data_IF_738872911045
#
_entry.id   IF_738872911045
#
_cell.length_a   1.000
_cell.length_b   1.000
_cell.length_c   1.000
_cell.angle_alpha   90.00
_cell.angle_beta   90.00
_cell.angle_gamma   90.00
#
_symmetry.space_group_name_H-M   'P 1'
#
loop_
_entity.id
_entity.type
_entity.pdbx_description
1 polymer ?
#
# COMPACT_ATOMS: atom_id res chain seq x y z
N UNK A 1 -45.97 -2.16 67.11
CA UNK A 1 -46.08 -3.79 66.72
C UNK A 1 -47.50 -2.93 65.35
N UNK A 2 -47.06 -3.76 63.77
CA UNK A 2 -47.77 -3.64 62.90
C UNK A 2 -48.15 -2.08 62.49
N UNK A 3 -47.16 -1.86 61.27
CA UNK A 3 -47.41 -1.24 59.83
C UNK A 3 -46.41 -1.07 58.88
N UNK A 4 -45.61 -2.32 59.04
CA UNK A 4 -44.61 -2.34 57.87
C UNK A 4 -45.06 -2.52 56.53
N UNK A 5 -46.37 -2.56 56.16
CA UNK A 5 -47.17 -2.85 55.01
C UNK A 5 -47.39 -1.74 53.99
N UNK A 6 -47.69 -0.62 54.17
CA UNK A 6 -48.29 0.65 53.83
C UNK A 6 -47.02 1.29 53.00
N UNK A 7 -45.69 0.95 53.13
CA UNK A 7 -44.36 1.95 52.47
C UNK A 7 -44.18 1.14 51.05
N UNK A 8 -44.84 -0.29 51.02
CA UNK A 8 -44.59 -1.06 50.06
C UNK A 8 -45.23 -0.82 48.41
N UNK A 9 -46.24 0.22 48.42
CA UNK A 9 -47.35 0.48 47.15
C UNK A 9 -46.41 1.51 46.75
N UNK A 10 -45.99 2.55 47.39
CA UNK A 10 -45.90 3.92 46.54
C UNK A 10 -44.57 3.89 45.41
N UNK A 11 -44.05 2.23 45.73
CA UNK A 11 -42.89 2.43 44.95
C UNK A 11 -42.95 1.41 43.49
N UNK A 12 -44.30 0.83 43.69
CA UNK A 12 -44.85 0.47 42.37
C UNK A 12 -45.63 1.18 41.21
N UNK A 13 -45.68 2.48 41.26
CA UNK A 13 -46.36 3.22 40.54
C UNK A 13 -44.86 3.49 39.34
N UNK A 14 -43.88 4.26 39.47
CA UNK A 14 -42.96 4.87 38.86
C UNK A 14 -42.35 3.70 37.84
N UNK A 15 -42.79 2.35 37.53
CA UNK A 15 -41.87 1.31 37.28
C UNK A 15 -42.85 0.51 35.86
N UNK A 16 -43.84 1.28 35.68
CA UNK A 16 -44.90 0.80 34.97
C UNK A 16 -45.00 1.47 33.27
N UNK A 17 -43.55 2.09 32.83
CA UNK A 17 -43.49 2.71 31.69
C UNK A 17 -42.50 2.67 30.69
N UNK A 18 -41.73 1.87 31.69
CA UNK A 18 -40.48 0.78 30.68
C UNK A 18 -40.50 -0.38 30.13
N UNK A 19 -41.75 -0.89 30.33
CA UNK A 19 -41.78 -2.77 29.67
C UNK A 19 -42.48 -2.89 28.73
N UNK A 20 -41.77 -2.18 27.55
CA UNK A 20 -41.70 -2.61 26.46
C UNK A 20 -40.31 -2.71 25.50
N UNK A 21 -39.08 -3.08 26.10
CA UNK A 21 -38.24 -3.39 25.45
C UNK A 21 -37.97 -5.06 25.33
N UNK A 22 -38.36 -5.66 23.96
CA UNK A 22 -37.68 -6.60 23.37
C UNK A 22 -37.46 -7.93 24.25
N UNK A 23 -38.44 -9.15 24.65
CA UNK A 23 -38.24 -10.45 24.63
C UNK A 23 -37.01 -10.94 23.46
N UNK A 24 -36.80 -12.50 24.14
CA UNK A 24 -35.70 -12.94 24.00
C UNK A 24 -34.92 -13.66 22.88
N UNK A 25 -33.50 -13.86 22.84
CA UNK A 25 -32.58 -14.81 22.61
C UNK A 25 -32.77 -15.97 23.12
N UNK A 26 -33.66 -17.26 22.43
CA UNK A 26 -33.58 -18.94 23.46
C UNK A 26 -33.26 -19.37 21.65
N UNK A 27 -32.64 -20.77 21.48
CA UNK A 27 -32.08 -21.25 21.71
C UNK A 27 -31.27 -22.36 20.57
N UNK A 28 -30.16 -22.87 20.84
CA UNK A 28 -29.54 -23.67 19.93
C UNK A 28 -29.57 -24.11 18.74
N UNK A 29 -28.46 -23.80 17.75
CA UNK A 29 -28.44 -25.09 17.27
C UNK A 29 -26.56 -24.76 17.02
N UNK A 30 -25.93 -25.53 17.16
CA UNK A 30 -24.35 -26.17 16.88
C UNK A 30 -25.00 -27.30 16.67
N UNK A 31 -24.35 -27.64 15.27
CA UNK A 31 -23.82 -29.15 14.70
C UNK A 31 -24.07 -29.49 13.08
N UNK A 32 -23.54 -28.81 12.64
CA UNK A 32 -23.31 -29.84 10.90
C UNK A 32 -24.27 -30.55 10.05
N UNK A 33 -24.47 -30.41 9.25
CA UNK A 33 -25.11 -31.09 7.71
C UNK A 33 -24.67 -30.49 6.57
N UNK A 34 -23.52 -30.81 5.67
CA UNK A 34 -23.35 -30.54 4.51
C UNK A 34 -24.11 -30.70 3.89
N UNK A 35 -24.69 -30.48 2.62
CA UNK A 35 -25.61 -30.27 1.27
C UNK A 35 -26.53 -29.50 0.74
N UNK A 36 -25.60 -28.58 -0.23
CA UNK A 36 -26.77 -27.98 -1.40
C UNK A 36 -27.13 -26.79 -1.20
N UNK A 37 -26.39 -25.65 -1.61
CA UNK A 37 -27.25 -24.65 -2.58
C UNK A 37 -26.14 -23.93 -3.70
N UNK A 38 -26.26 -24.38 -4.75
CA UNK A 38 -25.72 -24.01 -5.65
C UNK A 38 -25.72 -22.73 -5.90
N UNK A 39 -23.65 -22.27 -6.23
CA UNK A 39 -23.68 -21.43 -6.82
C UNK A 39 -24.52 -20.20 -7.00
N UNK A 40 -24.05 -19.09 -6.45
CA UNK A 40 -24.37 -17.57 -7.42
C UNK A 40 -23.78 -16.41 -6.03
N UNK A 41 -22.25 -16.85 -5.54
CA UNK A 41 -21.28 -15.72 -5.52
C UNK A 41 -20.65 -15.38 -6.22
N UNK A 42 -20.82 -15.03 -7.64
CA UNK A 42 -20.10 -14.23 -8.42
C UNK A 42 -19.48 -13.12 -7.30
N UNK A 43 -18.67 -13.77 -6.71
CA UNK A 43 -17.27 -12.42 -6.33
C UNK A 43 -16.86 -12.27 -7.79
N UNK A 44 -16.83 -12.58 -8.97
CA UNK A 44 -16.19 -11.72 -10.48
C UNK A 44 -16.85 -9.92 -9.54
N UNK A 45 -15.19 -9.67 -9.06
CA UNK A 45 -15.10 -8.41 -9.25
C UNK A 45 -15.62 -7.92 -10.68
N UNK A 46 -16.95 -7.63 -11.01
CA UNK A 46 -17.53 -6.64 -11.74
C UNK A 46 -17.19 -5.22 -11.46
N UNK A 47 -16.26 -5.09 -12.09
CA UNK A 47 -15.09 -3.66 -12.07
C UNK A 47 -16.29 -3.49 -13.24
N UNK A 48 -17.29 -2.88 -13.12
CA UNK A 48 -18.36 -2.60 -13.94
C UNK A 48 -17.81 -1.73 -15.53
N UNK A 49 -17.62 -2.39 -16.27
CA UNK A 49 -16.61 -1.14 -17.03
C UNK A 49 -17.23 -0.57 -17.86
N UNK A 50 -18.04 -0.35 -17.43
CA UNK A 50 -19.22 0.78 -18.31
C UNK A 50 -18.64 1.86 -18.33
N UNK A 51 -17.93 2.19 -19.31
CA UNK A 51 -16.87 3.64 -19.45
C UNK A 51 -16.00 3.67 -20.55
N UNK A 52 -16.29 4.25 -21.24
CA UNK A 52 -15.16 4.70 -22.79
C UNK A 52 -14.19 3.56 -22.14
N UNK A 53 -13.94 2.61 -23.23
CA UNK A 53 -12.86 1.57 -23.22
C UNK A 53 -11.42 2.35 -23.47
N UNK A 54 -11.64 3.35 -24.48
CA UNK A 54 -10.26 3.79 -24.76
C UNK A 54 -9.82 4.75 -23.70
N UNK A 55 -11.11 5.61 -22.56
CA UNK A 55 -10.16 6.10 -21.82
C UNK A 55 -9.89 5.66 -20.59
N UNK A 56 -10.50 4.08 -20.59
CA UNK A 56 -9.51 3.35 -19.07
C UNK A 56 -8.42 2.77 -19.29
N UNK A 57 -8.20 2.58 -21.30
CA UNK A 57 -7.25 1.87 -21.77
C UNK A 57 -5.72 3.14 -21.33
N UNK A 58 -6.08 4.41 -22.03
CA UNK A 58 -5.04 5.66 -21.62
C UNK A 58 -4.78 5.61 -20.07
N UNK A 59 -6.04 5.63 -18.92
CA UNK A 59 -5.25 5.70 -17.62
C UNK A 59 -4.75 4.53 -17.45
N UNK A 60 -5.02 3.26 -17.99
CA UNK A 60 -3.83 2.35 -17.40
C UNK A 60 -2.96 2.25 -18.27
N UNK A 61 -2.60 2.59 -19.26
CA UNK A 61 -1.32 2.84 -19.57
C UNK A 61 -0.31 4.28 -18.82
N UNK A 62 -1.24 5.01 -18.76
CA UNK A 62 -0.57 6.08 -17.77
C UNK A 62 0.70 5.65 -16.47
N UNK A 63 -1.11 5.42 -15.87
CA UNK A 63 -0.35 4.58 -14.35
C UNK A 63 1.07 3.83 -14.57
N UNK A 64 0.95 2.57 -15.64
CA UNK A 64 1.88 2.06 -15.62
C UNK A 64 2.92 2.60 -16.45
N UNK A 65 3.01 3.37 -16.85
CA UNK A 65 4.54 4.47 -17.14
C UNK A 65 4.95 5.16 -16.28
N UNK A 66 3.36 6.07 -15.43
CA UNK A 66 4.13 6.91 -14.02
C UNK A 66 4.81 5.75 -13.28
N UNK A 67 4.17 4.44 -13.12
CA UNK A 67 4.78 3.71 -12.10
C UNK A 67 6.82 3.27 -12.22
N UNK A 68 6.53 2.62 -13.46
CA UNK A 68 7.99 2.65 -14.28
C UNK A 68 9.19 3.71 -14.33
N UNK A 69 8.40 4.98 -14.51
CA UNK A 69 9.48 5.86 -14.29
C UNK A 69 9.47 6.39 -12.79
N UNK A 70 8.58 5.89 -11.63
CA UNK A 70 9.06 6.50 -10.21
C UNK A 70 9.49 5.09 -9.69
N UNK A 71 9.56 3.81 -10.07
CA UNK A 71 10.58 2.52 -9.94
C UNK A 71 11.51 2.66 -10.77
N UNK A 72 11.85 2.99 -11.30
CA UNK A 72 13.40 3.20 -11.83
C UNK A 72 13.82 4.52 -11.89
N UNK A 73 13.38 5.70 -11.27
CA UNK A 73 13.95 7.03 -10.95
C UNK A 73 14.25 6.45 -9.08
N UNK A 74 13.43 6.11 -8.66
CA UNK A 74 13.94 5.50 -7.26
C UNK A 74 14.96 4.37 -7.21
N UNK A 75 15.31 3.53 -7.40
CA UNK A 75 16.33 2.18 -7.95
C UNK A 75 17.34 3.34 -7.93
N UNK A 76 17.50 4.19 -9.31
CA UNK A 76 18.65 5.10 -9.97
C UNK A 76 18.83 6.07 -8.61
N UNK A 77 18.17 6.44 -7.63
CA UNK A 77 18.32 7.46 -6.55
C UNK A 77 18.91 6.85 -5.49
N UNK A 78 18.20 5.48 -4.84
CA UNK A 78 18.69 4.94 -4.19
C UNK A 78 20.48 4.56 -4.04
N UNK A 79 20.83 4.00 -5.82
CA UNK A 79 22.12 3.91 -6.29
C UNK A 79 22.99 4.77 -5.86
N UNK A 80 22.66 6.36 -6.28
CA UNK A 80 24.14 7.59 -6.44
C UNK A 80 23.66 7.67 -4.62
N UNK A 81 23.01 7.77 -3.80
CA UNK A 81 22.72 8.54 -2.58
C UNK A 81 23.00 7.24 -1.21
N UNK A 82 22.97 5.86 -1.73
CA UNK A 82 22.84 5.20 -0.76
C UNK A 82 23.20 3.81 -0.84
N UNK A 83 23.95 3.72 -1.81
CA UNK A 83 24.96 2.77 -2.05
C UNK A 83 26.25 2.03 -1.30
N UNK A 84 26.26 0.90 -1.22
CA UNK A 84 27.29 0.75 -0.16
C UNK A 84 28.85 0.04 -1.37
N UNK A 85 28.40 0.36 -2.44
CA UNK A 85 29.63 0.49 -4.06
C UNK A 85 29.33 0.90 -4.74
N UNK A 86 30.12 1.79 -5.75
CA UNK A 86 30.10 2.29 -6.45
C UNK A 86 29.69 1.12 -8.15
N UNK A 87 29.85 -0.18 -8.00
CA UNK A 87 30.76 -0.88 -8.64
C UNK A 87 28.79 -1.70 -9.47
N UNK A 88 27.74 -1.20 -8.52
CA UNK A 88 26.50 -1.96 -8.45
C UNK A 88 25.99 -2.28 -10.38
N UNK A 89 25.63 -3.19 -10.93
CA UNK A 89 25.74 -3.49 -12.15
C UNK A 89 24.39 -3.07 -12.48
N UNK A 90 23.44 -2.84 -12.24
CA UNK A 90 21.94 -2.40 -12.05
C UNK A 90 22.36 -0.77 -12.36
N UNK A 91 22.79 -0.07 -11.34
CA UNK A 91 22.75 1.41 -10.61
C UNK A 91 23.43 1.71 -11.70
N UNK A 92 25.18 1.25 -11.67
CA UNK A 92 25.70 2.08 -13.36
C UNK A 92 25.21 1.97 -14.45
N UNK A 93 24.30 0.63 -14.49
CA UNK A 93 23.94 0.76 -15.79
C UNK A 93 23.06 2.26 -16.26
N UNK A 94 22.44 2.21 -15.03
CA UNK A 94 21.18 3.13 -15.42
C UNK A 94 21.29 4.48 -15.01
N UNK A 95 22.70 4.76 -14.41
CA UNK A 95 23.16 5.83 -14.09
C UNK A 95 24.22 6.29 -15.33
N UNK A 96 24.53 5.68 -16.25
CA UNK A 96 25.13 5.85 -17.39
C UNK A 96 24.30 6.27 -18.61
N UNK A 97 22.81 5.58 -18.34
CA UNK A 97 21.56 5.72 -19.57
C UNK A 97 20.83 6.85 -19.15
N UNK A 98 21.22 8.23 -18.03
CA UNK A 98 20.59 9.18 -17.69
C UNK A 98 21.57 10.22 -18.70
N UNK A 99 20.38 11.25 -18.89
CA UNK A 99 20.90 12.72 -19.69
C UNK A 99 21.74 13.17 -18.97
N UNK A 100 22.60 13.75 -19.59
CA UNK A 100 24.14 14.13 -19.28
C UNK A 100 23.99 14.73 -18.04
N UNK A 101 23.11 16.09 -17.97
CA UNK A 101 23.15 16.67 -16.60
C UNK A 101 23.30 15.81 -15.47
N UNK A 102 21.93 14.91 -15.62
CA UNK A 102 21.76 14.26 -14.49
C UNK A 102 22.78 12.78 -13.66
N UNK A 103 23.26 12.61 -15.00
CA UNK A 103 24.45 11.47 -14.92
C UNK A 103 25.39 11.71 -14.25
N UNK A 104 25.61 13.24 -15.20
CA UNK A 104 26.54 14.21 -13.88
C UNK A 104 26.62 14.37 -12.61
N UNK A 105 25.23 14.90 -12.23
CA UNK A 105 25.04 14.81 -10.32
C UNK A 105 25.09 13.75 -9.92
N UNK A 106 24.70 12.45 -10.83
CA UNK A 106 24.88 11.47 -10.08
C UNK A 106 26.36 10.42 -9.91
N UNK A 107 27.23 11.09 -11.19
CA UNK A 107 28.63 10.61 -10.51
C UNK A 107 29.41 12.02 -9.87
N UNK A 108 28.95 13.20 -10.04
CA UNK A 108 29.55 13.70 -8.72
C UNK A 108 28.83 13.37 -7.40
N UNK A 109 27.96 12.73 -7.09
CA UNK A 109 27.69 11.73 -5.75
C UNK A 109 28.37 10.95 -5.30
N UNK A 110 28.09 10.06 -6.35
CA UNK A 110 29.21 8.93 -6.09
C UNK A 110 30.65 8.91 -5.69
N UNK A 111 31.31 10.15 -6.61
CA UNK A 111 32.66 10.77 -5.99
C UNK A 111 32.91 11.08 -4.75
N UNK A 112 31.82 11.84 -4.10
CA UNK A 112 32.00 11.74 -2.41
C UNK A 112 32.25 10.93 -1.88
N UNK A 113 31.96 9.91 -2.23
CA UNK A 113 31.89 8.64 -0.83
C UNK A 113 32.94 7.89 -1.61
N UNK A 114 33.48 7.74 -2.90
CA UNK A 114 33.79 6.81 -3.59
C UNK A 114 35.00 7.10 -4.59
N UNK A 115 35.47 8.53 -4.11
CA UNK A 115 36.84 9.29 -5.10
C UNK A 115 37.89 8.44 -5.11
N UNK A 116 38.07 7.54 -3.72
CA UNK A 116 39.57 6.80 -3.94
C UNK A 116 39.64 5.88 -4.94
N UNK A 117 38.28 5.36 -5.24
CA UNK A 117 38.22 4.15 -6.29
C UNK A 117 38.31 5.02 -7.48
N UNK A 118 38.77 3.75 -7.87
CA UNK A 118 38.48 3.54 -9.77
C UNK A 118 36.64 4.05 -10.13
N UNK A 119 36.49 5.17 -11.25
CA UNK A 119 35.48 5.29 -11.39
C UNK A 119 34.15 4.17 -12.26
N UNK A 120 33.06 4.34 -12.13
CA UNK A 120 32.06 3.22 -12.72
C UNK A 120 32.29 3.80 -13.56
N UNK A 121 31.61 2.67 -14.75
CA UNK A 121 31.30 2.52 -15.90
C UNK A 121 30.45 4.41 -16.23
N UNK A 122 30.88 5.04 -17.55
CA UNK A 122 29.73 6.63 -17.54
C UNK A 122 29.88 7.40 -16.29
N UNK A 123 30.68 7.68 -15.43
CA UNK A 123 31.45 8.43 -14.47
C UNK A 123 33.31 8.44 -14.24
N UNK A 124 33.86 7.50 -15.65
CA UNK A 124 35.34 7.97 -15.92
C UNK A 124 35.66 9.22 -16.71
N UNK A 125 36.62 9.65 -16.84
CA UNK A 125 37.13 10.83 -17.63
C UNK A 125 37.88 10.05 -18.65
N UNK A 126 37.96 10.71 -19.77
CA UNK A 126 38.76 9.92 -20.96
C UNK A 126 39.86 8.72 -20.97
N UNK A 127 40.74 9.02 -19.68
CA UNK A 127 41.63 8.01 -18.93
C UNK A 127 41.35 6.45 -18.12
N UNK A 128 39.88 6.50 -18.25
CA UNK A 128 39.40 5.72 -17.30
C UNK A 128 39.94 5.02 -16.15
N UNK A 129 40.34 6.22 -15.54
CA UNK A 129 41.38 6.19 -14.59
C UNK A 129 40.96 7.42 -13.52
N UNK A 130 40.13 8.55 -13.81
CA UNK A 130 39.74 9.72 -12.95
C UNK A 130 38.74 9.70 -13.44
N UNK A 131 38.03 10.13 -12.34
CA UNK A 131 36.87 10.28 -12.21
C UNK A 131 36.41 11.72 -12.95
N UNK A 132 35.83 12.31 -14.03
CA UNK A 132 35.32 13.22 -14.37
C UNK A 132 34.50 14.22 -13.48
#
# INVERSE_FOLDING_TARGET
MASGREQASQLQHVGAQWALRRHPRKFADVLVTAASTSTCGCYTAAFAFKGNIMKKLVRLLLTIALAFVVFTGFRWYRYITNTDSPYDEIGTTLNNAMPGPINAWGCAKLKTNFGTSLPPYGCAAENATQWK
#
